data_IF_814254591884
#
_entry.id   IF_814254591884
#
_cell.length_a   1.000
_cell.length_b   1.000
_cell.length_c   1.000
_cell.angle_alpha   90.00
_cell.angle_beta   90.00
_cell.angle_gamma   90.00
#
_symmetry.space_group_name_H-M   'P 1'
#
loop_
_entity.id
_entity.type
_entity.pdbx_description
1 polymer ?
#
# COMPACT_ATOMS: atom_id res chain seq x y z
N UNK A 1 12.78 26.37 5.32
CA UNK A 1 11.46 25.40 5.54
C UNK A 1 11.24 25.15 3.74
N UNK A 2 11.78 23.85 3.30
CA UNK A 2 11.30 23.52 1.85
C UNK A 2 10.03 23.72 1.80
N UNK A 3 9.32 24.51 0.49
CA UNK A 3 8.04 24.66 0.03
C UNK A 3 7.55 22.89 -0.09
N UNK A 4 6.22 23.03 0.28
CA UNK A 4 5.84 21.37 -0.11
C UNK A 4 5.34 21.84 -1.87
N UNK A 5 5.66 20.75 -2.40
CA UNK A 5 5.74 20.39 -3.87
C UNK A 5 4.96 19.51 -4.45
N UNK A 6 3.50 19.49 -5.01
CA UNK A 6 2.79 18.50 -5.38
C UNK A 6 3.71 17.79 -6.63
N UNK A 7 3.10 16.33 -6.20
CA UNK A 7 4.02 15.31 -7.17
C UNK A 7 4.10 15.46 -8.69
N UNK A 8 2.49 16.26 -9.14
CA UNK A 8 2.82 16.55 -10.40
C UNK A 8 3.66 18.01 -11.05
N UNK A 9 4.04 18.81 -10.20
CA UNK A 9 4.45 19.92 -10.39
C UNK A 9 6.23 19.46 -10.47
N UNK A 10 6.22 17.79 -9.98
CA UNK A 10 8.11 18.08 -9.91
C UNK A 10 8.29 17.77 -11.37
N UNK A 11 9.88 18.25 -11.23
CA UNK A 11 10.71 17.88 -12.51
C UNK A 11 10.75 16.37 -12.68
N UNK A 12 10.77 15.53 -13.47
CA UNK A 12 11.11 14.89 -14.27
C UNK A 12 12.17 13.37 -13.08
N UNK A 13 13.13 14.38 -13.09
CA UNK A 13 14.18 13.72 -12.61
C UNK A 13 13.69 13.51 -10.92
N UNK A 14 13.30 14.76 -10.54
CA UNK A 14 12.67 14.65 -8.89
C UNK A 14 11.27 13.24 -8.68
N UNK A 15 10.53 13.17 -9.86
CA UNK A 15 9.61 12.26 -9.65
C UNK A 15 10.23 11.18 -9.48
N UNK A 16 11.26 10.55 -10.56
CA UNK A 16 12.06 9.49 -10.51
C UNK A 16 12.54 9.07 -9.36
N UNK A 17 13.43 10.10 -9.04
CA UNK A 17 13.96 9.58 -7.53
C UNK A 17 12.72 9.48 -6.26
N UNK A 18 11.22 10.02 -6.27
CA UNK A 18 10.83 9.45 -5.66
C UNK A 18 9.74 8.32 -5.25
N UNK A 19 10.03 7.72 -7.13
CA UNK A 19 8.90 6.26 -7.51
C UNK A 19 10.58 5.48 -7.09
N UNK A 20 11.39 5.80 -6.96
CA UNK A 20 12.48 4.43 -6.66
C UNK A 20 12.40 4.42 -5.42
N UNK A 21 12.62 6.05 -4.27
CA UNK A 21 12.12 5.73 -2.93
C UNK A 21 10.67 4.50 -2.92
N UNK A 22 9.41 5.22 -3.26
CA UNK A 22 8.42 4.55 -3.05
C UNK A 22 8.32 2.75 -3.72
N UNK A 23 8.96 2.60 -4.77
CA UNK A 23 9.07 1.48 -5.53
C UNK A 23 10.14 0.22 -4.84
N UNK A 24 11.07 0.51 -3.92
CA UNK A 24 11.74 -0.42 -3.21
C UNK A 24 11.26 -1.31 -2.13
N UNK A 25 10.32 -0.86 -1.73
CA UNK A 25 9.40 -1.38 -0.50
C UNK A 25 8.12 -1.96 -1.32
N UNK A 26 7.68 -3.15 -1.05
CA UNK A 26 5.79 -3.46 -0.78
C UNK A 26 5.27 -2.64 -0.24
N UNK A 27 5.86 -1.74 0.67
CA UNK A 27 5.46 -0.86 1.87
C UNK A 27 4.68 -1.57 3.38
N UNK A 28 5.40 -2.90 3.24
CA UNK A 28 5.25 -3.63 4.43
C UNK A 28 4.09 -4.68 3.83
N UNK A 29 3.93 -5.27 2.47
CA UNK A 29 3.28 -6.15 2.04
C UNK A 29 4.54 -6.96 1.99
N UNK A 30 4.42 -8.46 2.20
CA UNK A 30 5.15 -9.49 1.80
C UNK A 30 4.13 -10.24 0.43
N UNK A 31 4.69 -10.22 -1.07
CA UNK A 31 3.86 -10.48 -1.84
C UNK A 31 3.47 -11.98 -1.70
N UNK A 32 4.43 -12.97 -0.86
CA UNK A 32 4.95 -14.45 -0.89
C UNK A 32 3.73 -15.00 -0.16
N UNK A 33 3.22 -14.34 0.79
CA UNK A 33 2.89 -14.14 2.19
C UNK A 33 1.37 -13.40 1.67
N UNK A 34 0.83 -12.65 0.61
CA UNK A 34 -0.13 -11.73 0.91
C UNK A 34 -1.22 -12.91 0.30
N UNK A 35 -2.42 -13.21 1.32
CA UNK A 35 -3.26 -13.92 0.22
C UNK A 35 -4.67 -12.62 0.23
N UNK A 36 -5.72 -12.40 -1.67
CA UNK A 36 -5.73 -11.85 -1.95
C UNK A 36 -7.53 -11.71 -1.01
N UNK A 37 -8.16 -10.75 -0.50
CA UNK A 37 -9.28 -10.91 0.28
C UNK A 37 -10.58 -11.65 -0.30
N UNK A 38 -10.22 -11.37 -1.99
CA UNK A 38 -10.98 -12.40 -2.89
C UNK A 38 -10.58 -13.83 -2.69
N UNK A 39 -10.11 -14.36 -2.30
CA UNK A 39 -9.87 -15.70 -2.20
C UNK A 39 -10.79 -16.30 -1.62
N UNK A 40 -11.43 -16.96 -2.38
CA UNK A 40 -12.97 -17.65 -1.61
C UNK A 40 -12.47 -18.93 -1.09
N UNK A 41 -10.95 -19.66 -1.69
CA UNK A 41 -11.00 -20.75 -0.63
C UNK A 41 -10.06 -20.88 0.46
N UNK A 42 -9.17 -19.87 0.58
CA UNK A 42 -8.34 -19.42 1.59
C UNK A 42 -9.69 -19.15 2.79
N UNK A 43 -9.13 -20.36 3.93
CA UNK A 43 -9.51 -19.96 5.13
C UNK A 43 -9.78 -18.61 5.67
N UNK A 44 -10.50 -18.02 6.00
CA UNK A 44 -10.53 -16.79 6.87
C UNK A 44 -11.92 -16.68 8.64
N UNK A 45 -11.13 -16.85 9.33
CA UNK A 45 -11.78 -16.59 10.50
C UNK A 45 -12.60 -15.32 10.93
N UNK A 46 -14.05 -15.16 11.10
CA UNK A 46 -14.38 -14.09 11.80
C UNK A 46 -14.47 -13.70 12.71
N UNK A 47 -14.47 -12.51 13.48
CA UNK A 47 -14.35 -12.35 14.76
C UNK A 47 -15.88 -12.33 15.11
N UNK A 48 -15.40 -13.34 16.32
CA UNK A 48 -16.98 -13.45 17.01
C UNK A 48 -17.59 -12.50 17.48
N UNK A 49 -16.87 -11.07 17.55
CA UNK A 49 -17.42 -9.78 18.34
C UNK A 49 -16.43 -8.89 17.55
N UNK A 50 -17.77 -8.61 15.69
CA UNK A 50 -17.15 -7.45 14.82
C UNK A 50 -18.11 -6.26 15.85
N UNK A 51 -16.86 -5.15 15.48
CA UNK A 51 -16.85 -3.76 16.22
C UNK A 51 -18.18 -3.40 15.20
N UNK A 52 -18.50 -4.02 13.64
CA UNK A 52 -19.76 -3.47 12.97
C UNK A 52 -20.46 -4.71 12.55
N UNK A 53 -21.72 -4.66 12.53
CA UNK A 53 -22.33 -5.28 11.91
C UNK A 53 -22.74 -4.79 10.08
N UNK A 54 -22.10 -5.60 8.87
CA UNK A 54 -22.97 -5.02 7.71
C UNK A 54 -23.41 -6.40 7.30
#
# INVERSE_FOLDING_TARGET
MKKFIPYEKLSKKEKRRVDEIKRRSWLGINPVTRIADTDRKNYKRKSKHPEKYE
#
